data_IF_081334784995
#
_entry.id   IF_081334784995
#
_cell.length_a   1.000
_cell.length_b   1.000
_cell.length_c   1.000
_cell.angle_alpha   90.00
_cell.angle_beta   90.00
_cell.angle_gamma   90.00
#
_symmetry.space_group_name_H-M   'P 1'
#
loop_
_entity.id
_entity.type
_entity.pdbx_description
1 polymer ?
#
# COMPACT_ATOMS: atom_id res chain seq x y z
N UNK A 1 19.57 -9.15 29.65
CA UNK A 1 19.98 -8.53 30.51
C UNK A 1 19.10 -6.91 30.55
N UNK A 2 17.74 -7.19 29.91
CA UNK A 2 17.36 -6.12 30.15
C UNK A 2 17.87 -4.81 29.47
N UNK A 3 18.89 -4.98 28.26
CA UNK A 3 19.23 -4.07 27.23
C UNK A 3 18.79 -4.52 25.56
N UNK A 4 18.76 -3.16 25.07
CA UNK A 4 18.66 -3.63 23.68
C UNK A 4 20.15 -2.95 22.67
N UNK A 5 20.05 -4.57 22.28
CA UNK A 5 21.34 -5.21 21.67
C UNK A 5 21.54 -4.88 19.86
N UNK A 6 20.32 -4.65 19.46
CA UNK A 6 19.98 -4.25 17.95
C UNK A 6 18.88 -3.70 17.83
N UNK A 7 18.55 -3.24 16.96
CA UNK A 7 17.14 -2.87 16.28
C UNK A 7 16.97 -2.50 14.75
N UNK A 8 15.93 -2.90 14.39
CA UNK A 8 15.65 -2.85 12.98
C UNK A 8 13.77 -3.50 12.35
N UNK A 9 14.48 -2.45 11.00
CA UNK A 9 12.55 -1.90 10.34
C UNK A 9 12.91 -2.67 8.76
N UNK A 10 11.82 -3.17 8.34
CA UNK A 10 12.13 -3.53 6.98
C UNK A 10 11.80 -2.01 5.99
N UNK A 11 12.59 -1.76 5.28
CA UNK A 11 12.87 0.24 4.23
C UNK A 11 11.67 0.01 3.02
N UNK A 12 12.06 -1.32 2.36
CA UNK A 12 11.77 -1.48 0.91
C UNK A 12 12.04 -2.79 0.70
N UNK A 13 10.93 -3.14 -0.10
CA UNK A 13 10.43 -4.38 -0.49
C UNK A 13 11.76 -5.10 -1.15
N UNK A 14 12.20 -5.97 -1.15
CA UNK A 14 13.83 -6.92 -1.78
C UNK A 14 15.03 -6.51 -1.17
N UNK A 15 14.84 -5.78 0.15
CA UNK A 15 15.85 -5.37 0.89
C UNK A 15 15.70 -6.71 2.30
N UNK A 16 16.83 -6.20 2.81
CA UNK A 16 16.83 -7.12 4.36
C UNK A 16 15.37 -6.93 5.26
N UNK A 17 15.20 -7.74 5.92
CA UNK A 17 13.64 -8.23 6.96
C UNK A 17 14.15 -7.48 7.96
N UNK A 18 13.64 -6.81 9.02
CA UNK A 18 14.18 -6.46 10.03
C UNK A 18 14.51 -7.03 11.29
N UNK A 19 14.17 -8.32 10.92
CA UNK A 19 15.03 -9.57 12.08
C UNK A 19 16.26 -9.62 11.89
N UNK A 20 16.41 -9.56 10.24
CA UNK A 20 17.78 -9.63 9.68
C UNK A 20 19.09 -8.16 10.53
N UNK A 21 18.34 -6.98 9.97
CA UNK A 21 18.66 -5.91 10.41
C UNK A 21 19.06 -5.60 12.02
N UNK A 22 18.14 -6.23 12.63
CA UNK A 22 18.02 -6.19 14.22
C UNK A 22 19.19 -7.05 14.96
N UNK A 23 19.71 -8.17 13.92
CA UNK A 23 20.20 -9.13 14.72
C UNK A 23 21.64 -8.70 13.72
N UNK A 24 22.27 -7.86 12.83
CA UNK A 24 23.30 -7.33 12.50
C UNK A 24 23.72 -6.07 12.99
N UNK A 25 22.20 -5.51 14.03
CA UNK A 25 23.36 -4.48 14.86
C UNK A 25 23.49 -5.22 15.99
N UNK A 26 22.83 -6.23 16.57
CA UNK A 26 23.29 -6.79 18.22
C UNK A 26 24.42 -7.79 17.96
N UNK A 27 24.91 -8.41 16.44
CA UNK A 27 25.79 -8.93 16.28
C UNK A 27 26.27 -10.35 16.85
N UNK A 28 26.82 -10.77 18.14
CA UNK A 28 27.69 -11.93 19.27
C UNK A 28 25.95 -11.29 20.03
N UNK A 29 26.07 -10.61 20.52
CA UNK A 29 25.09 -10.50 21.84
C UNK A 29 23.71 -10.65 21.58
N UNK A 30 23.30 -11.09 20.28
CA UNK A 30 22.05 -11.85 19.91
C UNK A 30 21.56 -13.48 20.42
N UNK A 31 23.08 -13.79 21.33
CA UNK A 31 23.00 -15.28 21.38
C UNK A 31 22.73 -15.47 22.70
N UNK A 32 21.47 -16.53 22.72
CA UNK A 32 20.67 -15.94 24.44
C UNK A 32 19.60 -15.03 24.33
N UNK A 33 19.32 -14.10 23.26
CA UNK A 33 18.50 -12.76 23.63
C UNK A 33 16.76 -13.26 23.09
N UNK A 34 16.17 -12.51 23.61
CA UNK A 34 15.06 -12.51 23.30
C UNK A 34 14.75 -11.13 21.83
N UNK A 35 14.31 -12.26 21.20
CA UNK A 35 13.79 -11.07 19.68
C UNK A 35 12.31 -10.88 19.95
N UNK A 36 11.78 -9.27 19.58
CA UNK A 36 10.64 -8.69 19.41
C UNK A 36 10.22 -8.34 18.14
N UNK A 37 9.31 -9.07 17.84
CA UNK A 37 8.86 -8.68 15.92
C UNK A 37 7.45 -8.60 16.06
N UNK A 38 7.13 -7.81 14.98
CA UNK A 38 5.69 -7.52 14.88
C UNK A 38 4.76 -7.85 14.20
N UNK A 39 5.26 -9.06 13.36
CA UNK A 39 5.08 -10.08 12.36
C UNK A 39 5.30 -11.14 12.82
N UNK A 40 4.67 -12.68 12.20
CA UNK A 40 5.74 -14.00 12.57
C UNK A 40 6.81 -13.81 11.62
N UNK A 41 8.08 -14.64 11.95
CA UNK A 41 9.17 -14.71 11.60
C UNK A 41 8.94 -15.56 9.92
N UNK A 42 9.38 -14.99 8.97
CA UNK A 42 9.14 -15.58 7.55
C UNK A 42 9.86 -17.07 7.76
N UNK A 43 9.23 -18.54 6.92
CA UNK A 43 10.03 -19.16 6.90
C UNK A 43 10.05 -19.94 5.35
N UNK A 44 9.62 -19.08 4.57
CA UNK A 44 9.78 -19.66 2.94
C UNK A 44 10.90 -18.84 2.56
N UNK A 45 11.56 -19.38 1.81
CA UNK A 45 12.64 -18.67 0.78
C UNK A 45 11.88 -17.43 -0.60
N UNK A 46 11.75 -16.29 0.21
CA UNK A 46 11.28 -15.22 -1.11
C UNK A 46 12.32 -14.63 -1.84
N UNK A 47 12.03 -13.33 -1.95
CA UNK A 47 13.39 -12.56 -2.62
C UNK A 47 14.18 -12.65 -1.67
N UNK A 48 14.50 -13.14 -0.26
CA UNK A 48 15.45 -13.38 0.49
C UNK A 48 15.58 -14.38 0.87
N UNK A 49 16.64 -15.18 1.74
CA UNK A 49 16.46 -15.85 2.69
C UNK A 49 15.30 -16.33 3.74
N UNK A 50 14.69 -17.14 4.45
CA UNK A 50 14.15 -17.24 5.39
C UNK A 50 14.96 -16.04 6.73
N UNK A 51 13.64 -15.40 7.91
CA UNK A 51 14.34 -14.95 8.56
C UNK A 51 14.26 -15.88 10.22
N UNK A 52 13.67 -17.24 9.90
CA UNK A 52 13.84 -17.95 10.99
C UNK A 52 15.05 -18.72 11.06
N UNK A 53 16.04 -18.95 9.69
CA UNK A 53 16.91 -19.32 9.17
C UNK A 53 17.84 -18.48 10.40
N UNK A 54 18.15 -17.40 10.19
CA UNK A 54 18.77 -16.27 10.84
C UNK A 54 18.40 -15.93 12.15
N UNK A 55 17.49 -16.00 12.46
CA UNK A 55 17.30 -16.03 14.42
C UNK A 55 17.72 -17.61 14.74
N UNK A 56 17.94 -18.81 14.23
CA UNK A 56 18.38 -19.93 14.75
C UNK A 56 19.68 -19.40 14.61
N UNK A 57 20.23 -19.17 13.56
CA UNK A 57 21.68 -19.17 13.35
C UNK A 57 22.69 -18.37 14.64
N UNK A 58 21.66 -17.14 14.78
CA UNK A 58 22.01 -15.84 15.91
C UNK A 58 21.72 -16.85 17.64
N UNK A 59 21.23 -17.72 17.35
CA UNK A 59 21.21 -18.52 18.74
C UNK A 59 20.31 -17.73 19.44
N UNK A 60 19.22 -17.03 19.32
CA UNK A 60 18.60 -16.63 20.18
C UNK A 60 17.36 -17.77 20.96
N UNK A 61 17.34 -17.10 22.48
CA UNK A 61 16.32 -17.63 23.37
C UNK A 61 15.35 -17.64 23.02
N UNK A 62 14.60 -16.95 22.54
CA UNK A 62 13.08 -16.30 22.70
C UNK A 62 12.40 -15.77 21.46
N UNK A 63 11.85 -15.56 21.35
CA UNK A 63 11.00 -15.50 20.26
C UNK A 63 9.52 -14.76 20.56
N UNK A 64 9.37 -13.31 20.40
CA UNK A 64 7.91 -12.86 20.47
C UNK A 64 7.32 -12.23 19.53
N UNK A 65 6.28 -12.85 19.12
CA UNK A 65 5.83 -12.00 17.92
C UNK A 65 4.12 -11.43 18.16
N UNK A 66 4.12 -10.12 17.65
CA UNK A 66 2.66 -9.83 17.59
C UNK A 66 1.47 -10.54 17.49
N UNK A 67 1.65 -10.49 15.93
CA UNK A 67 0.46 -11.40 14.73
C UNK A 67 1.36 -12.39 13.72
N UNK A 68 0.26 -13.47 14.20
CA UNK A 68 0.69 -14.54 13.20
C UNK A 68 1.05 -14.10 11.36
N UNK A 69 1.51 -14.50 10.65
CA UNK A 69 1.33 -13.88 9.10
C UNK A 69 0.20 -14.52 8.00
N UNK A 70 -0.40 -13.79 7.67
CA UNK A 70 -2.16 -14.60 7.06
C UNK A 70 -1.75 -15.10 5.97
N UNK A 71 -0.43 -15.07 5.23
CA UNK A 71 -0.17 -15.90 4.49
C UNK A 71 0.09 -17.13 4.37
N UNK A 72 -0.62 -18.07 3.72
CA UNK A 72 -0.78 -19.71 3.81
C UNK A 72 0.25 -20.18 3.45
N UNK A 73 1.65 -19.83 3.16
CA UNK A 73 2.85 -19.74 2.86
C UNK A 73 3.65 -20.11 4.42
N UNK A 74 3.68 -18.96 5.48
CA UNK A 74 3.85 -18.82 6.69
C UNK A 74 3.40 -19.33 7.73
N UNK A 75 1.99 -19.16 7.78
CA UNK A 75 1.07 -19.05 8.91
C UNK A 75 1.03 -20.04 9.95
N UNK A 76 1.89 -19.97 10.92
CA UNK A 76 2.76 -21.18 12.06
C UNK A 76 3.41 -21.91 11.55
N UNK A 77 4.25 -21.65 10.61
CA UNK A 77 5.47 -22.40 10.17
C UNK A 77 6.63 -21.89 10.67
N UNK A 78 6.44 -20.41 10.72
CA UNK A 78 7.92 -20.15 11.31
C UNK A 78 7.74 -20.29 13.12
N UNK A 79 6.98 -20.24 13.84
CA UNK A 79 6.79 -20.64 15.07
C UNK A 79 6.89 -21.80 15.21
N UNK A 80 6.39 -22.97 14.20
CA UNK A 80 6.99 -24.33 14.29
C UNK A 80 8.40 -24.54 14.52
N UNK A 81 8.58 -24.28 13.38
CA UNK A 81 10.31 -24.28 13.54
C UNK A 81 11.33 -24.16 14.45
N UNK A 82 11.30 -22.80 14.57
CA UNK A 82 11.87 -22.08 15.93
C UNK A 82 11.51 -23.00 17.20
N UNK A 83 10.33 -23.36 17.24
CA UNK A 83 10.19 -24.57 18.53
C UNK A 83 10.84 -25.74 18.56
N UNK A 84 10.92 -26.32 17.47
CA UNK A 84 11.26 -27.43 16.85
C UNK A 84 12.93 -27.55 17.00
N UNK A 85 13.38 -26.64 17.30
CA UNK A 85 14.94 -25.90 17.67
C UNK A 85 15.08 -25.96 19.04
N UNK A 86 14.21 -25.38 20.15
CA UNK A 86 14.23 -25.18 20.94
C UNK A 86 14.25 -23.84 21.82
N UNK A 87 13.78 -22.96 20.72
CA UNK A 87 13.02 -21.63 21.20
C UNK A 87 12.45 -21.01 21.55
N UNK A 88 12.49 -20.45 22.78
CA UNK A 88 11.07 -20.63 23.14
C UNK A 88 10.18 -19.41 22.58
N UNK A 89 8.91 -19.80 22.07
CA UNK A 89 8.11 -18.95 21.18
C UNK A 89 6.68 -18.76 21.50
N UNK A 90 6.33 -17.23 22.06
CA UNK A 90 4.94 -16.07 22.29
C UNK A 90 4.60 -15.84 21.31
N UNK A 91 2.84 -15.45 21.77
CA UNK A 91 2.73 -15.16 20.50
C UNK A 91 1.30 -13.75 21.19
N UNK A 92 0.84 -12.84 20.11
CA UNK A 92 -0.27 -12.20 20.24
C UNK A 92 0.08 -10.74 21.30
N UNK A 93 0.94 -10.42 21.95
CA UNK A 93 1.39 -9.17 22.85
C UNK A 93 1.51 -8.11 21.45
N UNK A 94 0.90 -7.23 21.85
CA UNK A 94 0.53 -5.59 20.90
C UNK A 94 -0.11 -5.86 19.85
N UNK A 95 -1.29 -7.30 20.00
CA UNK A 95 -1.16 -7.81 18.65
C UNK A 95 -2.32 -7.00 17.38
N UNK A 96 -3.42 -6.28 18.58
CA UNK A 96 -4.35 -5.08 17.96
C UNK A 96 -3.46 -3.67 17.13
N UNK A 97 -2.57 -3.26 17.83
CA UNK A 97 -1.75 -2.40 17.23
C UNK A 97 -0.45 -2.85 16.13
N UNK A 98 0.05 -3.98 16.56
CA UNK A 98 0.51 -4.49 15.21
C UNK A 98 -0.40 -4.88 13.63
N UNK A 99 -1.71 -5.13 14.31
CA UNK A 99 -2.34 -5.07 12.95
C UNK A 99 -3.01 -3.58 12.53
N UNK A 100 -2.68 -3.39 13.21
CA UNK A 100 -3.37 -1.45 12.76
C UNK A 100 -2.34 -0.93 12.49
N UNK A 101 -0.78 -1.23 12.47
CA UNK A 101 0.05 -0.97 11.82
C UNK A 101 0.08 -1.37 10.24
N UNK A 102 -0.66 -2.95 10.19
CA UNK A 102 -0.39 -3.40 7.92
C UNK A 102 -2.05 -3.57 7.85
N UNK A 103 -2.93 -2.89 7.92
CA UNK A 103 -4.35 -3.30 7.70
C UNK A 103 -4.32 -3.43 6.13
N UNK A 104 -3.78 -2.59 5.22
CA UNK A 104 -4.05 -3.05 3.98
C UNK A 104 -3.50 -4.25 3.71
N UNK A 105 -2.09 -4.66 4.13
CA UNK A 105 -1.47 -6.31 4.26
C UNK A 105 -2.66 -7.45 4.63
N UNK A 106 -2.78 -7.12 5.79
CA UNK A 106 -3.59 -7.85 6.40
C UNK A 106 -5.11 -8.49 5.25
N UNK A 107 -5.60 -6.97 5.40
CA UNK A 107 -6.93 -7.27 3.98
C UNK A 107 -6.81 -7.75 2.76
N UNK A 108 -5.38 -7.85 2.16
CA UNK A 108 -4.83 -8.38 0.73
C UNK A 108 -4.40 -9.68 0.80
N UNK A 109 -4.00 -9.99 2.19
CA UNK A 109 -3.75 -11.65 2.20
C UNK A 109 -5.01 -12.01 2.89
N UNK A 110 -5.99 -11.76 2.84
CA UNK A 110 -7.06 -12.50 3.48
C UNK A 110 -7.88 -12.35 2.71
N UNK A 111 -8.57 -11.44 1.75
CA UNK A 111 -9.38 -11.55 1.22
C UNK A 111 -9.07 -11.07 -0.61
N UNK A 112 -7.80 -10.88 -0.91
CA UNK A 112 -7.38 -10.79 -2.41
C UNK A 112 -7.90 -9.54 -2.49
N UNK A 113 -7.78 -8.17 -1.47
CA UNK A 113 -8.20 -7.42 -2.48
C UNK A 113 -7.71 -6.19 -1.14
N UNK A 114 -7.57 -4.78 -1.43
CA UNK A 114 -6.77 -3.67 -1.16
C UNK A 114 -7.49 -3.17 0.19
N UNK A 115 -7.43 -3.06 1.18
CA UNK A 115 -8.20 -1.75 2.03
C UNK A 115 -7.96 -0.79 1.26
N UNK A 116 -9.42 -0.18 1.64
CA UNK A 116 -9.45 0.99 1.45
C UNK A 116 -10.49 2.44 1.98
N UNK A 117 -9.57 3.07 2.07
CA UNK A 117 -9.82 4.80 2.99
C UNK A 117 -10.31 5.28 1.69
N UNK A 118 -11.88 5.97 2.45
CA UNK A 118 -12.58 7.72 1.48
C UNK A 118 -12.57 7.90 2.36
N UNK A 119 -12.17 9.62 1.89
CA UNK A 119 -11.54 10.34 2.04
C UNK A 119 -12.68 11.65 1.39
N UNK A 120 -13.25 12.26 2.60
CA UNK A 120 -14.47 13.91 2.43
C UNK A 120 -13.97 14.91 2.88
N UNK A 121 -13.85 15.45 2.03
CA UNK A 121 -13.95 17.11 2.30
C UNK A 121 -15.58 17.51 1.96
N UNK A 122 -16.34 18.26 3.39
CA UNK A 122 -17.54 18.67 3.68
C UNK A 122 -17.74 19.96 4.28
N UNK A 123 -18.77 20.94 3.72
CA UNK A 123 -18.86 22.50 4.45
C UNK A 123 -19.90 21.29 5.74
N UNK A 124 -20.57 22.11 6.79
CA UNK A 124 -20.95 21.76 8.09
C UNK A 124 -22.37 21.55 7.76
N UNK A 125 -23.10 21.52 6.68
CA UNK A 125 -25.06 21.24 5.88
C UNK A 125 -23.90 19.72 4.85
N UNK A 126 -22.95 19.46 4.79
CA UNK A 126 -22.79 17.93 3.87
C UNK A 126 -22.23 18.12 2.45
N UNK A 127 -22.26 19.79 1.67
CA UNK A 127 -21.51 20.35 0.76
C UNK A 127 -20.20 19.70 0.15
N UNK A 128 -20.47 19.20 -0.52
CA UNK A 128 -18.30 19.28 -1.03
C UNK A 128 -18.15 20.05 -2.45
N UNK A 129 -19.08 21.03 -3.10
CA UNK A 129 -18.43 22.05 -3.87
C UNK A 129 -20.17 22.92 -3.75
N UNK A 130 -19.79 24.47 -4.04
CA UNK A 130 -20.36 25.23 -4.53
C UNK A 130 -22.01 24.79 -5.56
N UNK A 131 -22.59 25.07 -5.77
CA UNK A 131 -24.00 25.10 -6.80
C UNK A 131 -23.40 25.09 -8.01
N UNK A 132 -22.32 26.50 -8.55
CA UNK A 132 -21.57 26.08 -9.59
C UNK A 132 -20.13 25.55 -9.50
N UNK A 133 -20.37 24.44 -8.85
CA UNK A 133 -18.91 23.49 -9.57
C UNK A 133 -17.85 23.80 -8.38
N UNK A 134 -17.34 25.30 -7.89
CA UNK A 134 -16.26 25.56 -7.37
C UNK A 134 -16.44 24.92 -5.86
N UNK A 135 -15.13 24.45 -5.48
CA UNK A 135 -14.72 23.02 -4.60
C UNK A 135 -13.78 23.72 -3.63
N UNK A 136 -12.66 24.79 -4.24
CA UNK A 136 -11.46 25.08 -3.58
C UNK A 136 -11.72 26.33 -2.98
N UNK A 137 -11.67 26.31 -1.41
CA UNK A 137 -11.07 25.21 -0.35
C UNK A 137 -12.29 25.10 0.53
N UNK A 138 -12.98 24.12 0.79
CA UNK A 138 -13.45 24.06 2.02
C UNK A 138 -13.03 23.63 3.00
N UNK A 139 -11.84 23.26 3.41
CA UNK A 139 -10.81 22.84 4.55
C UNK A 139 -10.00 23.66 4.59
N UNK A 140 -9.93 24.02 6.25
CA UNK A 140 -8.35 24.78 6.19
C UNK A 140 -6.82 24.06 5.86
N UNK A 141 -6.17 24.92 6.16
CA UNK A 141 -4.61 24.65 5.73
C UNK A 141 -3.93 23.15 6.32
N UNK A 142 -4.33 22.66 7.95
CA UNK A 142 -4.13 21.95 8.55
C UNK A 142 -4.63 20.65 8.32
N UNK A 143 -6.19 20.98 7.56
CA UNK A 143 -6.79 19.59 7.13
C UNK A 143 -5.85 19.01 5.26
N UNK A 144 -5.61 19.89 5.23
CA UNK A 144 -5.29 19.68 3.80
C UNK A 144 -3.74 18.75 4.14
N UNK A 145 -2.69 19.55 5.20
CA UNK A 145 -1.82 18.56 5.26
C UNK A 145 -1.82 17.40 6.11
N UNK A 146 -2.92 17.49 6.69
CA UNK A 146 -3.55 15.75 7.50
C UNK A 146 -3.24 14.79 5.61
N UNK A 147 -4.09 15.37 5.31
CA UNK A 147 -4.67 13.93 3.95
C UNK A 147 -3.16 14.05 3.15
N UNK A 148 -2.13 14.96 3.49
CA UNK A 148 -0.70 14.41 3.08
C UNK A 148 -0.04 13.38 3.01
N UNK A 149 -0.18 13.39 4.70
CA UNK A 149 -0.06 11.70 5.50
C UNK A 149 -0.40 10.99 4.99
N UNK A 150 -2.30 10.98 4.93
CA UNK A 150 -2.61 9.65 4.61
C UNK A 150 -2.04 9.43 3.11
N UNK A 151 -1.89 10.23 2.11
CA UNK A 151 -1.24 9.76 0.78
C UNK A 151 -0.44 9.12 0.71
N UNK A 152 0.80 9.52 2.13
CA UNK A 152 2.34 8.98 2.40
C UNK A 152 1.75 7.69 2.89
N UNK A 153 0.82 7.52 3.69
CA UNK A 153 1.04 5.84 3.77
C UNK A 153 -0.05 5.08 3.07
N UNK A 154 -0.34 5.34 1.55
CA UNK A 154 -0.96 4.47 0.86
C UNK A 154 -0.20 4.23 -0.31
N UNK A 155 -0.50 2.96 -0.76
CA UNK A 155 0.31 2.34 -1.78
C UNK A 155 -0.56 2.85 -3.08
N UNK A 156 -1.62 3.43 -3.53
CA UNK A 156 -2.74 3.80 -4.71
C UNK A 156 -3.71 4.68 -4.12
N UNK A 157 -3.42 5.90 -5.22
CA UNK A 157 -4.92 7.19 -4.93
C UNK A 157 -5.28 6.97 -5.98
N UNK A 158 -6.89 6.77 -5.69
CA UNK A 158 -8.11 6.35 -7.01
C UNK A 158 -9.00 7.38 -7.05
N UNK A 159 -8.94 8.20 -8.47
CA UNK A 159 -10.16 9.45 -8.34
C UNK A 159 -11.06 8.85 -9.64
N UNK A 160 -12.22 9.04 -9.75
CA UNK A 160 -12.67 9.23 -11.23
C UNK A 160 -12.38 10.43 -11.76
N UNK A 161 -12.57 10.01 -13.93
CA UNK A 161 -12.32 11.24 -14.73
C UNK A 161 -12.64 12.64 -14.26
N UNK A 162 -14.05 12.70 -13.87
CA UNK A 162 -14.82 13.87 -13.61
C UNK A 162 -13.89 14.94 -12.83
N UNK A 163 -13.35 14.35 -11.81
CA UNK A 163 -12.39 15.17 -11.13
C UNK A 163 -10.74 15.43 -12.10
N UNK A 164 -10.27 14.46 -12.39
CA UNK A 164 -8.93 15.06 -12.92
C UNK A 164 -9.95 16.41 -14.43
N UNK A 165 -11.17 16.25 -14.90
CA UNK A 165 -11.45 17.03 -15.86
C UNK A 165 -11.77 18.34 -15.33
N UNK A 166 -12.42 18.53 -14.26
CA UNK A 166 -12.54 19.85 -12.87
C UNK A 166 -11.49 20.34 -12.84
N UNK A 167 -10.49 19.37 -12.03
CA UNK A 167 -9.25 20.15 -10.76
C UNK A 167 -8.15 19.97 -11.77
N UNK A 168 -7.65 18.96 -12.87
CA UNK A 168 -6.34 18.87 -12.90
C UNK A 168 -5.57 18.33 -12.16
N UNK A 169 -5.56 17.82 -11.56
CA UNK A 169 -4.67 17.00 -9.83
C UNK A 169 -3.50 16.57 -10.08
N UNK A 170 -2.65 16.60 -9.82
CA UNK A 170 -1.48 16.05 -9.93
C UNK A 170 -1.27 14.46 -8.82
N UNK A 171 -2.12 14.59 -8.09
CA UNK A 171 -2.36 13.55 -7.10
C UNK A 171 -1.11 12.85 -6.54
N UNK A 172 -0.14 14.23 -6.54
CA UNK A 172 1.16 13.43 -5.62
C UNK A 172 0.95 13.86 -3.77
N UNK A 173 2.05 13.40 -3.24
CA UNK A 173 2.28 13.98 -2.13
C UNK A 173 3.46 14.88 -1.62
N UNK A 174 2.63 15.71 -0.85
CA UNK A 174 3.83 17.17 -0.85
C UNK A 174 3.64 17.41 0.62
N UNK A 175 4.31 16.58 1.55
CA UNK A 175 4.88 16.62 2.59
C UNK A 175 6.45 17.65 2.62
N UNK A 176 6.12 18.69 3.55
CA UNK A 176 7.08 19.80 3.65
C UNK A 176 8.43 18.52 4.37
N UNK A 177 8.06 17.83 5.04
CA UNK A 177 9.17 16.52 6.31
C UNK A 177 8.92 15.38 5.28
N UNK A 178 9.50 15.09 4.22
CA UNK A 178 9.07 13.24 3.66
C UNK A 178 9.21 12.49 5.09
N UNK A 179 8.48 11.24 5.15
CA UNK A 179 8.17 10.31 6.38
C UNK A 179 9.97 9.54 6.29
N UNK A 180 10.60 9.78 7.32
CA UNK A 180 11.70 8.40 7.01
C UNK A 180 11.87 7.51 6.32
N UNK A 181 12.49 7.19 5.37
CA UNK A 181 13.12 6.17 4.71
C UNK A 181 12.37 6.39 3.24
N UNK A 182 12.74 5.22 2.03
CA UNK A 182 12.96 5.34 0.69
C UNK A 182 11.27 4.98 0.58
N UNK A 183 10.51 5.96 -0.25
CA UNK A 183 9.62 5.58 -0.50
C UNK A 183 9.15 5.54 -1.91
N UNK A 184 8.49 4.12 -2.14
CA UNK A 184 7.53 3.38 -3.57
C UNK A 184 6.82 5.04 -4.21
N UNK A 185 6.88 5.57 -5.66
CA UNK A 185 5.67 6.79 -6.25
C UNK A 185 4.48 6.28 -5.97
N UNK A 186 3.42 6.70 -5.27
CA UNK A 186 1.68 6.71 -5.33
C UNK A 186 1.60 6.14 -6.75
N UNK A 187 0.76 4.84 -6.81
CA UNK A 187 0.10 4.33 -7.92
C UNK A 187 -1.08 5.51 -7.78
N UNK A 188 -1.35 5.76 -9.08
CA UNK A 188 -2.16 6.93 -9.52
C UNK A 188 -3.86 6.22 -10.39
N UNK A 189 -4.47 6.21 -9.94
CA UNK A 189 -5.70 5.27 -10.36
C UNK A 189 -6.89 6.15 -10.94
N UNK A 190 -7.00 6.26 -12.27
CA UNK A 190 -8.37 7.13 -12.76
C UNK A 190 -9.40 6.36 -13.31
N UNK A 191 -10.42 6.33 -13.03
CA UNK A 191 -11.77 5.32 -13.48
C UNK A 191 -12.40 6.07 -14.30
N UNK A 192 -12.39 5.69 -15.88
CA UNK A 192 -11.95 6.87 -17.09
C UNK A 192 -12.67 5.46 -18.12
N UNK A 193 -14.44 5.26 -17.89
CA UNK A 193 -14.62 4.40 -18.66
C UNK A 193 -14.53 4.77 -20.49
N UNK A 194 -14.45 6.06 -20.90
CA UNK A 194 -14.47 6.82 -22.23
C UNK A 194 -12.81 6.81 -22.53
N UNK A 195 -11.91 7.18 -21.62
CA UNK A 195 -10.89 7.57 -21.97
C UNK A 195 -10.32 9.09 -22.09
N UNK A 196 -11.48 9.70 -21.65
CA UNK A 196 -11.84 11.10 -21.41
C UNK A 196 -10.92 11.80 -20.83
N UNK A 197 -9.63 11.69 -20.05
CA UNK A 197 -8.02 11.80 -19.40
C UNK A 197 -7.61 12.99 -20.24
N UNK A 198 -7.32 14.04 -20.20
CA UNK A 198 -6.37 14.73 -21.19
C UNK A 198 -4.58 14.06 -21.38
N UNK A 199 -4.37 14.22 -22.40
CA UNK A 199 -3.06 13.65 -22.97
C UNK A 199 -1.93 14.06 -22.12
N UNK A 200 -2.17 15.76 -21.63
CA UNK A 200 -1.35 16.64 -21.26
C UNK A 200 -1.76 17.20 -19.61
N UNK A 201 -2.59 15.98 -19.20
CA UNK A 201 -3.19 16.00 -17.57
C UNK A 201 -1.71 16.09 -16.50
N UNK A 202 -2.03 17.36 -15.63
CA UNK A 202 -0.46 17.47 -14.89
C UNK A 202 -0.52 16.05 -14.06
N UNK A 203 -0.98 15.11 -14.16
CA UNK A 203 -0.58 13.56 -13.19
C UNK A 203 0.19 12.97 -14.05
N UNK A 204 0.53 13.16 -15.15
CA UNK A 204 1.16 13.01 -16.16
C UNK A 204 2.90 13.34 -16.11
N UNK A 205 2.80 14.67 -15.22
CA UNK A 205 3.88 15.21 -15.66
C UNK A 205 5.13 15.09 -14.23
N UNK A 206 4.53 14.00 -13.08
CA UNK A 206 5.35 13.74 -12.04
C UNK A 206 5.95 11.97 -11.96
N UNK A 207 6.67 11.82 -11.04
CA UNK A 207 7.38 10.16 -11.79
C UNK A 207 6.24 9.36 -10.75
N UNK A 208 5.70 8.18 -11.17
CA UNK A 208 5.44 7.03 -10.73
C UNK A 208 4.07 6.65 -11.70
N UNK A 209 3.90 5.33 -11.18
CA UNK A 209 2.69 5.04 -12.18
C UNK A 209 1.83 5.56 -12.32
N UNK A 210 0.92 5.74 -13.21
CA UNK A 210 -0.53 6.19 -13.55
C UNK A 210 -1.29 4.76 -14.15
N UNK A 211 -2.21 4.31 -13.58
CA UNK A 211 -3.29 3.32 -14.38
C UNK A 211 -4.78 4.07 -14.45
N UNK A 212 -4.70 3.72 -15.89
CA UNK A 212 -6.03 4.44 -16.07
C UNK A 212 -7.28 3.20 -16.08
N UNK A 213 -8.00 2.89 -15.64
CA UNK A 213 -9.10 2.18 -15.66
C UNK A 213 -10.71 2.60 -16.95
N UNK A 214 -10.34 1.82 -18.60
CA UNK A 214 -11.49 1.88 -19.01
C UNK A 214 -12.59 0.58 -18.76
N UNK A 215 -13.84 1.23 -19.16
CA UNK A 215 -14.85 0.40 -19.39
C UNK A 215 -14.41 -0.20 -20.94
N UNK A 216 -15.09 -0.85 -22.23
CA UNK A 216 -14.96 -1.26 -22.83
C UNK A 216 -16.09 -0.96 -23.39
N UNK A 217 -15.55 0.41 -24.54
CA UNK A 217 -17.15 1.37 -24.71
C UNK A 217 -18.13 0.37 -25.94
N UNK A 218 -19.55 0.70 -26.42
CA UNK A 218 -20.21 0.35 -27.14
C UNK A 218 -19.83 0.82 -28.48
N UNK A 219 -19.80 -0.09 -29.36
CA UNK A 219 -19.47 -0.50 -30.96
C UNK A 219 -18.86 1.04 -31.76
N UNK A 220 -19.65 2.01 -31.26
CA UNK A 220 -19.88 2.70 -32.30
C UNK A 220 -18.21 3.91 -32.01
N UNK A 221 -17.74 3.76 -30.96
CA UNK A 221 -16.85 4.81 -30.53
C UNK A 221 -15.29 4.49 -31.22
N UNK A 222 -15.13 3.66 -31.89
CA UNK A 222 -13.85 2.72 -32.06
C UNK A 222 -12.40 3.36 -32.61
N UNK A 223 -12.58 4.67 -33.76
CA UNK A 223 -11.97 5.24 -34.16
C UNK A 223 -10.99 6.35 -33.05
N UNK A 224 -12.27 7.22 -32.68
CA UNK A 224 -11.63 7.98 -31.80
C UNK A 224 -10.69 7.42 -30.45
N UNK A 225 -11.62 6.67 -30.08
CA UNK A 225 -11.00 5.95 -29.27
C UNK A 225 -9.68 5.29 -29.48
N UNK A 226 -9.45 4.59 -30.10
CA UNK A 226 -8.51 3.87 -30.79
C UNK A 226 -7.38 4.56 -30.63
N UNK A 227 -7.18 6.07 -30.89
CA UNK A 227 -5.95 7.29 -31.36
C UNK A 227 -6.00 7.72 -29.69
N UNK A 228 -7.22 7.86 -29.34
CA UNK A 228 -7.05 8.07 -27.78
C UNK A 228 -6.24 7.31 -26.68
N UNK A 229 -6.89 6.08 -26.60
CA UNK A 229 -6.05 4.58 -26.33
C UNK A 229 -4.37 4.89 -26.43
N UNK A 230 -4.06 5.03 -27.91
CA UNK A 230 -2.52 4.73 -28.16
C UNK A 230 -1.76 6.21 -27.56
N UNK A 231 -2.60 7.21 -27.91
CA UNK A 231 -2.10 8.63 -26.98
C UNK A 231 -1.73 8.18 -25.20
N UNK A 232 -2.99 7.74 -24.77
CA UNK A 232 -2.97 7.64 -23.26
C UNK A 232 -1.82 6.15 -22.69
N UNK A 233 -2.05 5.42 -23.71
CA UNK A 233 -1.07 3.96 -23.46
C UNK A 233 0.55 4.30 -23.33
N UNK A 234 1.19 5.66 -23.55
CA UNK A 234 2.61 6.21 -23.92
C UNK A 234 2.81 6.50 -22.89
N UNK A 235 1.87 7.14 -21.44
CA UNK A 235 1.92 7.79 -20.49
C UNK A 235 1.29 7.14 -19.03
N UNK A 236 0.61 6.05 -19.45
CA UNK A 236 -0.07 5.32 -18.36
C UNK A 236 -0.20 4.03 -18.88
N UNK A 237 -0.47 3.13 -17.93
CA UNK A 237 -0.83 1.87 -18.28
C UNK A 237 -2.78 1.64 -18.24
N UNK A 238 -3.10 1.42 -19.33
CA UNK A 238 -4.86 1.56 -19.78
C UNK A 238 -4.92 -0.17 -19.22
N UNK A 239 -5.54 -0.01 -18.37
CA UNK A 239 -6.53 -1.70 -18.52
C UNK A 239 -7.92 -1.14 -18.74
N UNK A 240 -8.75 -2.05 -19.48
CA UNK A 240 -9.81 -2.13 -19.99
C UNK A 240 -10.70 -3.77 -19.13
N UNK A 241 -11.54 -3.08 -18.58
CA UNK A 241 -12.78 -3.83 -17.83
C UNK A 241 -13.85 -3.88 -18.48
N UNK A 242 -14.92 -5.65 -17.76
CA UNK A 242 -15.94 -5.07 -18.42
C UNK A 242 -16.68 -4.32 -17.89
N UNK A 243 -17.67 -3.61 -18.26
CA UNK A 243 -18.64 -2.21 -17.88
C UNK A 243 -19.60 -3.29 -16.89
N UNK A 244 -20.04 -1.98 -15.73
CA UNK A 244 -21.16 -2.17 -15.13
C UNK A 244 -22.05 -2.49 -15.47
N UNK A 245 -23.38 -2.85 -15.29
CA UNK A 245 -24.93 -2.64 -15.73
C UNK A 245 -25.12 -0.99 -16.17
N UNK A 246 -24.76 -0.05 -15.60
CA UNK A 246 -24.40 1.14 -16.19
C UNK A 246 -23.79 1.71 -17.60
N UNK A 247 -22.93 1.12 -17.68
CA UNK A 247 -22.31 0.54 -18.79
C UNK A 247 -20.34 2.46 -18.30
N UNK A 248 -20.05 1.87 -16.80
CA UNK A 248 -19.69 2.22 -16.64
C UNK A 248 -18.42 1.27 -15.79
N UNK A 249 -17.47 2.02 -15.54
CA UNK A 249 -15.88 1.18 -14.87
C UNK A 249 -17.03 0.54 -13.66
N UNK A 250 -16.10 -0.84 -13.60
CA UNK A 250 -16.62 -2.12 -12.60
C UNK A 250 -15.77 -1.75 -11.61
N UNK A 251 -16.27 -0.99 -10.48
CA UNK A 251 -15.54 -0.44 -9.03
C UNK A 251 -15.07 -1.78 -8.20
N UNK A 252 -16.11 -3.10 -8.19
CA UNK A 252 -15.41 -4.36 -7.82
C UNK A 252 -14.78 -4.90 -8.58
N UNK A 253 -14.63 -4.61 -9.59
CA UNK A 253 -13.35 -5.67 -10.46
C UNK A 253 -12.07 -4.91 -10.88
N UNK A 254 -12.24 -3.37 -9.95
CA UNK A 254 -11.07 -2.32 -10.20
C UNK A 254 -10.70 -2.85 -9.05
N UNK A 255 -11.14 -2.81 -7.57
CA UNK A 255 -10.39 -3.18 -6.80
C UNK A 255 -10.16 -4.81 -6.74
N UNK A 256 -10.45 -5.84 -7.16
CA UNK A 256 -9.91 -7.01 -7.51
C UNK A 256 -8.54 -6.97 -8.46
N UNK A 257 -8.62 -5.98 -9.05
CA UNK A 257 -7.54 -6.16 -9.79
C UNK A 257 -6.26 -5.52 -9.14
N UNK A 258 -6.26 -4.22 -7.97
CA UNK A 258 -5.16 -3.88 -7.55
C UNK A 258 -4.96 -4.72 -6.29
#
# INVERSE_FOLDING_TARGET
DGRIVGEGWHARAGEAHAEVMALRAAGSDAAGATAYVTLEPCAHHGRTPPCVDALLQAQVARVVFAVADPNPRVNGLGARRLREQGVQVESGLLAPEAHALNEGFFKRMRAGRPWVRVKVAMSLDGRTALANGESRWITGAAAREDVQHWRARSSAILTGVGTVLADDPRLDVRLSEPPSGPRLPLLRVVLDSRLRTPVDARLFALPGEVMLVSARPPPELETAHALRLASLSQRATVVTLQPDPCGRVSLPMTLDLL
#
